data_IF_421519807106
#
_entry.id   IF_421519807106
#
_cell.length_a   1.000
_cell.length_b   1.000
_cell.length_c   1.000
_cell.angle_alpha   90.00
_cell.angle_beta   90.00
_cell.angle_gamma   90.00
#
_symmetry.space_group_name_H-M   'P 1'
#
loop_
_entity.id
_entity.type
_entity.pdbx_description
1 polymer ?
#
# COMPACT_ATOMS: atom_id res chain seq x y z
N UNK A 1 -18.74 -6.81 -9.12
CA UNK A 1 -17.73 -7.35 -9.51
C UNK A 1 -16.66 -6.54 -7.69
N UNK A 2 -16.71 -8.01 -6.86
CA UNK A 2 -15.79 -7.51 -5.95
C UNK A 2 -14.41 -7.75 -5.48
N UNK A 3 -14.00 -6.26 -5.15
CA UNK A 3 -12.26 -5.88 -5.63
C UNK A 3 -11.95 -5.76 -3.93
N UNK A 4 -10.70 -6.80 -3.94
CA UNK A 4 -10.17 -6.32 -2.68
C UNK A 4 -8.89 -4.61 -3.02
N UNK A 5 -8.68 -4.10 -2.37
CA UNK A 5 -8.08 -3.01 -2.57
C UNK A 5 -6.91 -2.85 -1.59
N UNK A 6 -5.67 -3.03 -1.51
CA UNK A 6 -4.61 -3.20 -0.52
C UNK A 6 -4.55 -1.50 -0.03
N UNK A 7 -4.34 -1.15 1.12
CA UNK A 7 -4.51 0.45 1.02
C UNK A 7 -3.45 0.42 1.99
N UNK A 8 -2.09 1.20 1.62
CA UNK A 8 -1.22 1.56 2.51
C UNK A 8 -1.02 2.67 3.56
N UNK A 9 -2.13 4.13 2.83
CA UNK A 9 -2.51 5.00 3.65
C UNK A 9 -3.74 5.97 3.21
N UNK A 10 -4.29 6.26 3.46
CA UNK A 10 -5.28 7.08 3.36
C UNK A 10 -5.29 8.15 2.34
N UNK A 11 -3.88 8.66 2.50
CA UNK A 11 -3.70 9.83 1.09
C UNK A 11 -3.53 9.05 -0.45
N UNK A 12 -2.82 7.84 -0.15
CA UNK A 12 -3.16 7.48 -1.19
C UNK A 12 -4.06 6.47 -1.79
N UNK A 13 -4.99 6.21 -1.07
CA UNK A 13 -6.17 5.23 -1.21
C UNK A 13 -7.59 6.21 -1.34
N UNK A 14 -8.14 7.32 -1.53
CA UNK A 14 -8.90 7.96 -1.53
C UNK A 14 -9.27 8.34 -2.97
N UNK A 15 -8.21 8.21 -4.26
CA UNK A 15 -8.69 8.72 -5.08
C UNK A 15 -9.33 7.31 -6.19
N UNK A 16 -8.36 5.66 -5.70
CA UNK A 16 -8.38 4.38 -6.04
C UNK A 16 -9.28 4.19 -5.58
N UNK A 17 -9.79 4.37 -4.92
CA UNK A 17 -11.28 4.29 -3.90
C UNK A 17 -12.59 4.51 -5.14
N UNK A 18 -12.64 6.20 -4.90
CA UNK A 18 -13.71 6.80 -5.72
C UNK A 18 -13.26 6.03 -7.52
N UNK A 19 -12.13 6.54 -8.17
CA UNK A 19 -12.13 5.48 -9.40
C UNK A 19 -12.76 4.15 -9.41
N UNK A 20 -12.56 3.25 -8.79
CA UNK A 20 -13.00 2.03 -8.42
C UNK A 20 -14.52 2.12 -8.17
N UNK A 21 -14.98 2.91 -7.65
CA UNK A 21 -16.83 2.99 -6.93
C UNK A 21 -17.05 3.86 -8.70
N UNK A 22 -16.76 4.45 -9.17
CA UNK A 22 -17.15 4.94 -10.12
C UNK A 22 -17.23 4.05 -11.38
N UNK A 23 -16.00 2.91 -11.24
CA UNK A 23 -16.39 2.02 -12.50
C UNK A 23 -17.52 1.15 -12.00
N UNK A 24 -18.06 1.10 -11.15
CA UNK A 24 -18.99 0.22 -10.33
C UNK A 24 -18.03 -1.13 -9.81
N UNK A 25 -17.41 -0.64 -9.25
CA UNK A 25 -16.71 -1.98 -8.34
C UNK A 25 -17.09 -1.93 -6.49
N UNK A 26 -17.23 -3.02 -5.87
CA UNK A 26 -17.91 -3.24 -4.65
C UNK A 26 -16.50 -3.45 -4.37
N UNK A 27 -16.01 -2.60 -3.37
CA UNK A 27 -14.41 -2.04 -2.92
C UNK A 27 -14.50 -2.63 -1.27
N UNK A 28 -13.41 -3.41 -0.91
CA UNK A 28 -13.23 -3.60 0.04
C UNK A 28 -11.87 -3.44 0.35
N UNK A 29 -11.26 -2.28 1.59
CA UNK A 29 -10.47 -2.34 1.81
C UNK A 29 -9.48 -3.50 2.48
N UNK A 30 -8.27 -3.56 2.09
CA UNK A 30 -7.29 -4.19 3.59
C UNK A 30 -6.17 -3.51 3.62
N UNK A 31 -5.90 -3.85 5.19
CA UNK A 31 -4.86 -3.06 5.40
C UNK A 31 -3.67 -4.19 5.99
N UNK A 32 -2.86 -4.10 5.86
CA UNK A 32 -1.41 -4.92 5.46
C UNK A 32 -0.40 -4.57 5.23
N UNK A 33 0.52 -4.01 6.25
CA UNK A 33 1.89 -3.35 5.79
C UNK A 33 2.57 -3.37 6.72
N UNK A 34 3.55 -4.88 6.71
CA UNK A 34 4.27 -4.95 7.56
C UNK A 34 5.85 -4.08 7.65
N UNK A 35 5.80 -3.41 6.70
CA UNK A 35 7.24 -2.53 6.14
C UNK A 35 6.89 -1.30 6.60
N UNK A 36 5.59 -0.61 7.33
CA UNK A 36 5.87 0.41 7.88
C UNK A 36 6.69 0.46 8.85
N UNK A 37 7.38 1.27 9.35
CA UNK A 37 8.04 1.25 10.59
C UNK A 37 8.20 3.19 10.49
N UNK A 38 8.64 3.51 11.97
CA UNK A 38 8.53 2.75 13.51
C UNK A 38 7.15 2.50 13.88
N UNK A 39 6.70 2.26 14.79
CA UNK A 39 5.07 1.66 15.01
C UNK A 39 4.30 2.81 15.09
N UNK A 40 4.64 3.80 15.09
CA UNK A 40 4.07 5.07 15.76
C UNK A 40 3.58 5.70 14.55
N UNK A 41 4.83 5.41 13.25
CA UNK A 41 4.15 5.79 11.73
C UNK A 41 3.17 4.86 11.35
N UNK A 42 3.11 3.65 12.03
CA UNK A 42 2.44 2.68 11.58
C UNK A 42 1.04 2.67 11.73
N UNK A 43 0.51 3.12 13.21
CA UNK A 43 -0.56 3.46 14.25
C UNK A 43 -1.00 4.57 13.67
N UNK A 44 0.16 5.96 13.38
CA UNK A 44 -0.64 7.16 12.06
C UNK A 44 -1.35 6.81 11.22
N UNK A 45 -0.84 6.45 10.10
CA UNK A 45 -1.53 5.70 8.98
C UNK A 45 -3.06 5.04 9.18
N UNK A 46 -2.53 3.90 10.08
CA UNK A 46 -3.56 2.97 10.33
C UNK A 46 -5.07 3.89 10.55
N UNK A 47 -4.58 4.51 11.89
CA UNK A 47 -5.81 5.38 12.12
C UNK A 47 -6.40 6.07 11.14
N UNK A 48 -5.50 7.11 10.45
CA UNK A 48 -5.68 7.91 9.69
C UNK A 48 -6.83 6.91 8.66
N UNK A 49 -6.39 6.20 8.28
CA UNK A 49 -7.46 5.27 7.47
C UNK A 49 -8.72 4.80 7.99
N UNK A 50 -8.60 4.35 9.27
CA UNK A 50 -10.20 4.25 9.84
C UNK A 50 -10.98 5.39 9.78
N UNK A 51 -10.63 6.13 10.23
CA UNK A 51 -11.50 7.96 10.51
C UNK A 51 -11.54 7.73 8.88
N UNK A 52 -11.02 7.81 8.17
CA UNK A 52 -11.51 7.85 6.56
C UNK A 52 -12.48 7.02 6.26
N UNK A 53 -12.45 5.59 6.65
CA UNK A 53 -12.82 4.34 5.82
C UNK A 53 -14.42 4.56 6.25
N UNK A 54 -14.25 5.21 7.79
CA UNK A 54 -15.68 5.33 8.22
C UNK A 54 -16.47 6.25 7.93
N UNK A 55 -15.89 7.33 7.41
CA UNK A 55 -16.84 8.74 6.51
C UNK A 55 -17.28 8.45 5.33
N UNK A 56 -16.46 7.31 4.64
CA UNK A 56 -17.09 6.63 3.37
C UNK A 56 -17.35 5.67 3.34
N UNK A 57 -18.15 5.03 4.50
CA UNK A 57 -18.73 3.75 4.75
C UNK A 57 -18.02 2.52 3.67
N UNK A 58 -16.61 2.72 3.94
CA UNK A 58 -15.81 1.26 3.16
C UNK A 58 -15.08 0.55 4.08
N UNK A 59 -15.81 -0.52 3.95
CA UNK A 59 -15.53 -1.85 4.95
C UNK A 59 -14.14 -1.83 4.63
N UNK A 60 -13.51 -2.33 5.49
CA UNK A 60 -11.84 -2.86 5.89
C UNK A 60 -11.59 -3.99 6.58
N UNK A 61 -10.69 -4.87 6.16
CA UNK A 61 -10.40 -5.66 6.68
C UNK A 61 -8.56 -5.47 6.97
N UNK A 62 -8.52 -5.96 8.13
CA UNK A 62 -7.27 -5.10 8.92
C UNK A 62 -6.47 -6.63 9.20
N UNK A 63 -5.79 -6.33 9.01
CA UNK A 63 -4.14 -8.02 9.25
C UNK A 63 -3.10 -6.97 10.15
N UNK A 64 -3.42 -6.55 11.21
CA UNK A 64 -2.84 -5.66 12.28
C UNK A 64 -1.31 -6.11 12.61
N UNK A 65 -0.49 -6.90 11.46
CA UNK A 65 0.75 -7.11 11.42
C UNK A 65 2.08 -6.15 11.91
N UNK A 66 2.74 -5.68 12.73
CA UNK A 66 3.65 -4.48 12.79
C UNK A 66 4.76 -5.42 13.23
N UNK A 67 5.10 -5.66 11.70
CA UNK A 67 6.43 -6.51 11.85
C UNK A 67 8.10 -6.12 11.60
N UNK A 68 8.57 -5.06 11.88
CA UNK A 68 9.82 -4.67 12.29
C UNK A 68 11.05 -5.82 11.55
N UNK A 69 11.00 -6.46 12.82
CA UNK A 69 11.96 -7.49 13.12
C UNK A 69 11.81 -8.64 11.67
N UNK A 70 10.83 -9.49 11.72
CA UNK A 70 10.97 -10.17 9.99
C UNK A 70 11.13 -9.90 9.02
N UNK A 71 10.16 -8.10 8.54
CA UNK A 71 10.79 -7.11 7.21
C UNK A 71 12.33 -7.08 7.38
N UNK A 72 13.15 -6.96 8.64
CA UNK A 72 14.21 -6.38 8.72
C UNK A 72 15.14 -7.55 7.97
N UNK A 73 15.17 -8.83 9.07
CA UNK A 73 15.30 -10.53 8.09
C UNK A 73 15.11 -10.60 6.64
N UNK A 74 13.92 -10.41 6.19
CA UNK A 74 13.73 -10.46 4.67
C UNK A 74 14.63 -10.03 3.85
N UNK A 75 15.35 -8.56 4.36
CA UNK A 75 15.37 -7.67 3.06
C UNK A 75 17.41 -7.32 3.18
N UNK A 76 17.63 -8.06 4.64
CA UNK A 76 19.00 -7.83 5.11
C UNK A 76 20.04 -8.37 4.51
N UNK A 77 19.98 -9.13 3.46
CA UNK A 77 20.44 -10.03 2.65
C UNK A 77 20.82 -8.85 0.76
N UNK A 78 20.00 -7.73 0.77
CA UNK A 78 19.76 -7.64 -0.63
C UNK A 78 18.59 -6.14 -0.19
N UNK A 79 19.31 -5.34 0.47
CA UNK A 79 18.94 -4.34 1.04
C UNK A 79 18.34 -3.06 -0.05
N UNK A 80 18.83 -3.11 -1.36
CA UNK A 80 19.10 -2.28 -2.63
C UNK A 80 17.61 -2.97 -3.20
N UNK A 81 17.52 -4.36 -3.44
CA UNK A 81 15.86 -4.53 -3.93
C UNK A 81 14.84 -4.68 -2.74
N UNK A 82 14.95 -4.07 -1.72
CA UNK A 82 14.04 -4.39 -0.72
C UNK A 82 12.68 -3.80 -0.91
N UNK A 83 12.78 -2.86 -1.98
CA UNK A 83 11.41 -2.65 -2.82
C UNK A 83 10.89 -3.61 -3.48
N UNK A 84 11.33 -4.77 -4.08
CA UNK A 84 10.78 -6.05 -4.99
C UNK A 84 10.02 -7.57 -3.69
N UNK A 85 11.08 -7.49 -2.35
CA UNK A 85 10.53 -7.83 -1.52
C UNK A 85 8.90 -7.65 -1.18
N UNK A 86 9.05 -5.79 -0.73
CA UNK A 86 8.29 -5.45 -0.27
C UNK A 86 6.88 -5.36 -0.70
N UNK A 87 6.87 -5.85 -2.28
CA UNK A 87 5.82 -5.85 -3.18
C UNK A 87 5.39 -7.45 -2.97
N UNK A 88 6.19 -7.91 -3.24
CA UNK A 88 6.03 -9.42 -2.87
C UNK A 88 5.04 -9.80 -1.49
N UNK A 89 5.96 -9.67 -0.52
CA UNK A 89 5.13 -9.56 0.98
C UNK A 89 3.82 -9.19 0.88
N UNK A 90 3.17 -7.60 0.56
CA UNK A 90 1.97 -7.21 0.62
C UNK A 90 1.07 -7.58 -0.84
N UNK A 91 1.71 -8.11 -1.54
CA UNK A 91 1.05 -8.06 -2.94
C UNK A 91 0.39 -9.43 -3.09
N UNK A 92 0.95 -10.51 -2.61
CA UNK A 92 1.05 -11.82 -2.29
C UNK A 92 -0.33 -12.18 -1.27
N UNK A 93 -0.14 -11.42 0.10
CA UNK A 93 -1.24 -11.73 0.72
C UNK A 93 -2.55 -11.10 0.78
N UNK A 94 -2.20 -9.77 -0.33
CA UNK A 94 -3.74 -9.45 -0.63
C UNK A 94 -4.11 -9.77 -1.79
N UNK A 95 -3.29 -11.25 -2.73
CA UNK A 95 -4.15 -12.18 -3.54
C UNK A 95 -4.34 -13.43 -2.91
N UNK A 96 -3.86 -13.46 -1.74
CA UNK A 96 -4.10 -14.77 -0.83
C UNK A 96 -5.85 -14.22 -0.13
N UNK A 97 -5.71 -13.49 0.37
CA UNK A 97 -6.87 -12.38 1.36
C UNK A 97 -8.04 -12.61 0.62
N UNK A 98 -7.55 -12.21 -0.84
CA UNK A 98 -8.58 -11.85 -1.64
C UNK A 98 -9.47 -13.24 -2.46
N UNK A 99 -8.54 -14.64 -2.60
CA UNK A 99 -9.03 -15.69 -3.03
C UNK A 99 -9.84 -16.36 -2.26
N UNK A 100 -9.27 -15.93 -0.54
CA UNK A 100 -9.96 -16.80 0.72
C UNK A 100 -11.35 -16.09 0.60
N UNK A 101 -11.69 -14.83 0.78
CA UNK A 101 -12.42 -13.82 1.29
C UNK A 101 -13.52 -13.91 0.20
N UNK A 102 -13.34 -14.56 -1.05
CA UNK A 102 -14.06 -14.81 -1.86
C UNK A 102 -14.51 -13.69 -2.97
N UNK A 103 -13.54 -12.93 -2.87
CA UNK A 103 -13.40 -11.74 -4.16
C UNK A 103 -13.13 -11.56 -5.39
N UNK A 104 -13.75 -11.12 -6.64
CA UNK A 104 -13.56 -11.21 -8.05
C UNK A 104 -12.10 -10.95 -8.31
N UNK A 105 -11.87 -10.02 -7.68
CA UNK A 105 -10.28 -9.70 -7.87
C UNK A 105 -9.31 -8.82 -6.62
N UNK A 106 -8.47 -8.25 -7.17
CA UNK A 106 -7.91 -7.10 -6.28
C UNK A 106 -6.98 -6.72 -7.04
N UNK A 107 -6.63 -5.25 -6.41
CA UNK A 107 -5.82 -4.19 -6.69
C UNK A 107 -4.75 -3.48 -5.55
N UNK A 108 -3.82 -2.41 -5.71
CA UNK A 108 -3.08 -1.45 -4.90
C UNK A 108 -3.36 -0.38 -5.11
N UNK A 109 -3.39 0.37 -3.45
CA UNK A 109 -3.06 1.86 -3.60
C UNK A 109 -1.56 2.37 -3.96
N UNK A 110 -1.13 1.61 -3.99
CA UNK A 110 0.26 1.90 -4.74
C UNK A 110 0.46 2.20 -5.93
N UNK A 111 -0.04 2.14 -6.84
CA UNK A 111 -0.72 2.07 -8.49
C UNK A 111 -0.48 3.65 -8.40
N UNK A 112 -1.06 4.70 -7.06
CA UNK A 112 -1.18 6.28 -7.51
C UNK A 112 0.17 6.41 -7.00
N UNK A 113 1.05 5.75 -7.07
CA UNK A 113 2.12 6.77 -6.31
C UNK A 113 3.58 6.70 -7.68
N UNK A 114 3.64 8.13 -8.13
CA UNK A 114 5.04 7.66 -9.57
C UNK A 114 6.29 7.76 -8.67
N UNK A 115 6.63 7.67 -7.48
CA UNK A 115 7.73 7.23 -6.84
C UNK A 115 8.29 5.40 -6.66
N UNK A 116 7.08 4.57 -6.85
CA UNK A 116 7.01 3.34 -7.12
C UNK A 116 7.53 2.56 -8.54
N UNK A 117 8.09 1.48 -7.92
CA UNK A 117 8.65 1.04 -9.76
C UNK A 117 7.37 0.14 -10.46
N UNK A 118 6.42 0.73 -10.77
CA UNK A 118 5.20 0.06 -11.44
C UNK A 118 5.51 -1.32 -11.95
N UNK A 119 6.25 -1.14 -13.01
CA UNK A 119 6.83 -2.66 -13.86
C UNK A 119 6.68 -3.89 -12.53
N UNK A 120 7.89 -3.54 -12.02
CA UNK A 120 7.83 -4.92 -10.76
C UNK A 120 7.04 -4.88 -9.85
N UNK A 121 6.06 -3.83 -9.88
CA UNK A 121 4.68 -3.89 -8.40
C UNK A 121 3.53 -4.55 -9.93
N UNK A 122 3.19 -4.05 -10.98
CA UNK A 122 2.80 -5.42 -12.12
C UNK A 122 2.95 -6.77 -12.13
N UNK A 123 4.38 -7.10 -12.65
CA UNK A 123 4.26 -7.99 -12.82
C UNK A 123 4.61 -9.08 -11.19
N UNK A 124 4.55 -8.52 -10.33
CA UNK A 124 4.50 -9.34 -8.58
C UNK A 124 3.29 -9.25 -8.92
N UNK A 125 2.08 -8.78 -9.05
CA UNK A 125 0.88 -8.87 -8.19
C UNK A 125 0.50 -9.61 -9.63
N UNK A 126 0.80 -9.57 -11.05
CA UNK A 126 0.45 -11.03 -12.01
C UNK A 126 1.18 -12.29 -11.31
N UNK A 127 1.86 -12.50 -11.05
CA UNK A 127 2.60 -13.70 -9.98
C UNK A 127 1.83 -14.27 -8.92
N UNK A 128 1.23 -13.27 -8.43
CA UNK A 128 0.63 -13.06 -7.40
C UNK A 128 -1.08 -13.65 -7.91
N UNK A 129 -1.54 -13.15 -8.65
CA UNK A 129 -2.91 -13.27 -9.25
C UNK A 129 -3.04 -14.78 -9.69
N UNK A 130 -1.60 -15.29 -10.16
CA UNK A 130 -1.86 -16.47 -11.40
C UNK A 130 -1.56 -17.36 -9.95
N UNK A 131 -1.05 -17.92 -8.65
CA UNK A 131 -0.63 -18.15 -7.78
C UNK A 131 -1.84 -18.66 -7.01
N UNK A 132 -2.91 -17.54 -6.39
CA UNK A 132 -3.75 -17.46 -5.68
C UNK A 132 -5.31 -18.00 -6.44
N UNK A 133 -5.08 -18.15 -7.99
CA UNK A 133 -6.54 -17.76 -8.37
C UNK A 133 -7.30 -17.26 -8.75
N UNK A 134 -7.04 -16.25 -8.27
CA UNK A 134 -7.89 -14.54 -8.24
C UNK A 134 -6.84 -13.85 -9.25
N UNK A 135 -8.11 -12.57 -10.00
CA UNK A 135 -7.79 -11.70 -10.77
C UNK A 135 -6.96 -10.66 -10.16
N UNK A 136 -5.75 -10.15 -11.15
CA UNK A 136 -5.44 -8.76 -10.46
C UNK A 136 -6.17 -7.73 -11.56
N UNK A 137 -6.44 -6.98 -10.55
CA UNK A 137 -7.28 -5.37 -11.30
C UNK A 137 -5.92 -4.23 -11.63
N UNK A 138 -5.70 -4.81 -12.89
CA UNK A 138 -4.46 -3.63 -12.70
C UNK A 138 -4.90 -2.37 -13.49
N UNK A 139 -4.93 -0.71 -12.43
CA UNK A 139 -4.94 0.11 -12.81
C UNK A 139 -3.76 1.35 -12.78
N UNK A 140 -3.40 2.12 -13.69
CA UNK A 140 -2.81 2.85 -13.67
C UNK A 140 -3.55 4.39 -12.77
N UNK A 141 -3.37 4.70 -11.85
CA UNK A 141 -3.53 5.53 -10.79
C UNK A 141 -2.95 6.77 -10.28
N UNK A 142 -1.24 6.97 -11.32
CA UNK A 142 -0.58 7.91 -11.03
C UNK A 142 -1.48 9.48 -11.64
N UNK A 143 -2.12 9.24 -12.79
CA UNK A 143 -2.79 10.46 -13.08
C UNK A 143 -3.69 11.38 -11.87
N UNK A 144 -4.23 10.49 -11.23
CA UNK A 144 -5.05 11.02 -9.72
C UNK A 144 -3.59 11.57 -8.33
N UNK A 145 -2.92 11.27 -8.92
CA UNK A 145 -1.89 11.46 -7.56
C UNK A 145 -1.70 12.96 -7.02
N UNK A 146 -1.74 14.15 -8.04
CA UNK A 146 -2.42 15.48 -7.24
C UNK A 146 -3.44 15.44 -6.92
N UNK A 147 -4.62 15.38 -7.53
CA UNK A 147 -5.60 15.60 -6.78
C UNK A 147 -6.01 14.53 -5.44
N UNK A 148 -5.31 13.64 -5.23
CA UNK A 148 -5.26 12.57 -3.93
C UNK A 148 -4.02 13.60 -2.71
N UNK A 149 -3.50 13.52 -3.20
CA UNK A 149 -2.69 15.00 -2.33
C UNK A 149 -3.45 16.00 -2.01
N UNK A 150 -4.02 16.41 -2.69
CA UNK A 150 -4.60 18.04 -2.41
C UNK A 150 -6.20 17.68 -1.69
N UNK A 151 -7.03 16.47 -2.00
CA UNK A 151 -7.80 16.17 -0.75
C UNK A 151 -7.34 15.78 0.48
N UNK A 152 -6.40 15.14 0.66
CA UNK A 152 -5.78 14.77 1.91
C UNK A 152 -5.55 15.55 2.28
N UNK A 153 -4.97 16.89 1.98
CA UNK A 153 -4.63 18.05 2.71
C UNK A 153 -5.97 18.66 2.93
N UNK A 154 -6.38 18.93 2.35
CA UNK A 154 -7.87 19.42 2.52
C UNK A 154 -8.90 18.95 3.79
N UNK A 155 -8.50 17.48 3.98
CA UNK A 155 -9.41 16.82 4.93
C UNK A 155 -8.46 17.00 6.07
N UNK A 156 -7.81 17.38 6.19
CA UNK A 156 -6.46 16.97 7.27
C UNK A 156 -5.82 15.61 7.59
N UNK A 157 -6.04 14.78 6.46
CA UNK A 157 -5.14 13.34 6.30
C UNK A 157 -3.79 13.44 7.48
N UNK A 158 -3.73 12.50 8.07
CA UNK A 158 -1.99 12.45 8.31
C UNK A 158 -1.43 11.89 6.74
N UNK A 159 -0.20 13.06 6.47
CA UNK A 159 0.61 12.79 5.59
C UNK A 159 1.96 12.19 6.16
N UNK A 160 2.20 11.23 5.25
CA UNK A 160 3.78 10.28 5.71
C UNK A 160 4.31 11.56 4.39
N UNK A 161 5.63 10.98 5.12
CA UNK A 161 6.98 11.72 4.92
C UNK A 161 7.66 11.37 3.95
N UNK A 162 7.74 9.56 3.99
CA UNK A 162 8.60 8.53 3.29
C UNK A 162 7.71 7.34 2.55
N UNK A 163 8.03 6.72 2.17
CA UNK A 163 7.60 5.57 1.44
C UNK A 163 6.69 4.54 2.87
N UNK A 164 8.20 4.31 3.89
CA UNK A 164 7.05 3.23 5.13
C UNK A 164 8.31 2.78 5.74
N UNK A 165 9.11 2.49 5.08
CA UNK A 165 10.31 1.50 5.71
C UNK A 165 11.15 2.20 6.20
N UNK A 166 12.11 1.75 7.50
CA UNK A 166 13.04 2.14 7.71
C UNK A 166 13.94 2.88 7.25
N UNK A 167 14.68 2.05 5.97
CA UNK A 167 15.31 2.76 4.80
C UNK A 167 15.00 3.70 4.20
N UNK A 168 13.35 3.92 3.87
CA UNK A 168 12.90 5.11 2.93
C UNK A 168 12.89 6.42 4.18
N UNK A 169 13.05 6.03 5.34
CA UNK A 169 13.19 7.12 6.29
C UNK A 169 14.37 7.69 6.39
N UNK A 170 15.41 6.71 6.17
CA UNK A 170 16.80 7.25 6.49
C UNK A 170 17.50 7.96 5.19
N UNK A 171 16.94 7.41 3.90
CA UNK A 171 17.16 7.92 2.53
C UNK A 171 16.66 9.38 2.67
N UNK A 172 15.35 9.70 3.18
CA UNK A 172 14.87 11.23 3.81
C UNK A 172 15.42 11.90 4.42
N UNK A 173 16.08 11.48 5.36
CA UNK A 173 16.61 12.25 6.18
C UNK A 173 17.76 12.18 6.02
N UNK A 174 18.70 11.60 6.12
CA UNK A 174 20.14 11.20 6.34
C UNK A 174 21.24 11.86 4.74
N UNK A 175 20.83 13.12 5.19
CA UNK A 175 21.40 13.62 4.21
C UNK A 175 22.87 12.74 3.81
N UNK A 176 23.70 11.97 2.46
CA UNK A 176 24.34 11.88 2.18
C UNK A 176 26.06 12.67 1.98
N UNK A 177 25.65 13.75 2.66
CA UNK A 177 27.47 14.22 2.95
C UNK A 177 27.64 14.69 3.98
N UNK A 178 27.61 13.60 5.40
CA UNK A 178 28.42 13.50 6.20
C UNK A 178 28.18 11.69 6.73
N UNK A 179 28.13 11.32 6.30
CA UNK A 179 28.54 9.65 6.45
C UNK A 179 30.34 9.64 6.32
N UNK A 180 31.07 10.22 7.71
CA UNK A 180 32.53 10.20 8.22
C UNK A 180 32.61 8.51 7.93
N UNK A 181 33.51 8.11 7.37
CA UNK A 181 34.14 6.49 7.12
C UNK A 181 34.55 6.15 8.30
#
# INVERSE_FOLDING_TARGET
>A
MKTLLHICCAPCANQPIEVLRTDGLEVTGFWFNPNIHPFTEYRARRNCLRDYAQTIELPVIEKNDYALRPFIRTVAEDIGNRCGKCYEIRLFETARQAAEGGFDSFTSSLFISPYQNHELMRETAERAAKEYGVQFLYRDFRPYFRDGQAFAREHGFYMQKYCGCVFSEEERYLKRSKIIP
#
